data_IF_782843178767
#
_entry.id   IF_782843178767
#
_cell.length_a   1.000
_cell.length_b   1.000
_cell.length_c   1.000
_cell.angle_alpha   90.00
_cell.angle_beta   90.00
_cell.angle_gamma   90.00
#
_symmetry.space_group_name_H-M   'P 1'
#
loop_
_entity.id
_entity.type
_entity.pdbx_description
1 polymer ?
#
# COMPACT_ATOMS: atom_id res chain seq x y z
N UNK A 1 9.60 -2.01 -23.89
CA UNK A 1 9.09 -2.34 -22.89
C UNK A 1 8.47 -1.39 -21.75
N UNK A 2 6.94 -1.37 -21.93
CA UNK A 2 6.01 -0.46 -20.91
C UNK A 2 6.28 -1.13 -19.58
N UNK A 3 6.56 -1.31 -18.98
CA UNK A 3 6.48 -1.54 -17.46
C UNK A 3 4.70 -0.82 -17.09
N UNK A 4 4.15 -1.87 -17.68
CA UNK A 4 2.39 -1.97 -17.20
C UNK A 4 1.96 -1.99 -15.86
N UNK A 5 2.09 -0.83 -15.40
CA UNK A 5 1.11 -0.21 -14.38
C UNK A 5 -0.14 -1.30 -14.14
N UNK A 6 0.18 -2.48 -13.99
CA UNK A 6 -1.22 -3.57 -14.14
C UNK A 6 -1.29 -4.57 -12.94
N UNK A 7 -0.47 -4.46 -12.12
CA UNK A 7 -0.87 -4.84 -10.75
C UNK A 7 -0.20 -3.18 -9.60
N UNK A 8 -1.46 -2.39 -9.44
CA UNK A 8 -1.56 -1.83 -8.34
C UNK A 8 -2.91 -2.24 -7.81
N UNK A 9 -2.79 -2.72 -6.18
CA UNK A 9 -3.72 -2.82 -5.27
C UNK A 9 -4.87 -2.35 -5.70
N UNK A 10 -6.00 -2.61 -5.92
CA UNK A 10 -7.39 -1.49 -5.74
C UNK A 10 -7.29 -1.03 -4.44
N UNK A 11 -7.91 0.48 -4.72
CA UNK A 11 -8.10 0.82 -3.21
C UNK A 11 -8.77 0.54 -2.26
N UNK A 12 -9.82 -0.09 -2.88
CA UNK A 12 -10.89 -1.01 -2.28
C UNK A 12 -9.68 -2.17 -1.58
N UNK A 13 -9.31 -3.11 -2.19
CA UNK A 13 -8.24 -4.10 -1.77
C UNK A 13 -7.43 -3.59 -0.56
N UNK A 14 -6.86 -2.58 -1.36
CA UNK A 14 -5.47 -2.05 0.14
C UNK A 14 -6.64 -1.67 1.55
N UNK A 15 -7.78 -1.26 1.17
CA UNK A 15 -8.36 -1.11 2.52
C UNK A 15 -8.67 -2.30 3.53
N UNK A 16 -9.18 -2.96 2.95
CA UNK A 16 -9.35 -4.73 3.39
C UNK A 16 -7.95 -4.82 3.51
N UNK A 17 -6.89 -5.00 3.14
CA UNK A 17 -5.80 -5.55 3.93
C UNK A 17 -5.48 -4.47 4.62
N UNK A 18 -5.37 -3.17 5.03
CA UNK A 18 -5.35 -2.20 5.89
C UNK A 18 -5.74 -2.65 6.94
N UNK A 19 -7.05 -2.85 6.82
CA UNK A 19 -8.05 -3.33 7.74
C UNK A 19 -8.04 -4.48 8.61
N UNK A 20 -6.91 -6.01 8.06
CA UNK A 20 -6.72 -7.05 8.55
C UNK A 20 -4.89 -6.65 9.17
N UNK A 21 -4.57 -5.69 9.29
CA UNK A 21 -3.43 -5.49 9.67
C UNK A 21 -3.28 -5.18 11.47
N UNK A 22 -2.55 -5.67 12.38
CA UNK A 22 -2.32 -4.55 13.27
C UNK A 22 -2.34 -2.83 13.43
N UNK A 23 -2.85 -2.10 14.26
CA UNK A 23 -3.00 -0.83 14.36
C UNK A 23 -1.48 -0.09 14.13
N UNK A 24 -0.39 -0.73 14.52
CA UNK A 24 0.66 -0.46 14.80
C UNK A 24 1.25 -0.37 13.11
N UNK A 25 1.10 -1.28 12.38
CA UNK A 25 1.47 -2.02 11.10
C UNK A 25 0.58 -0.89 10.56
N UNK A 26 -0.70 -0.85 10.30
CA UNK A 26 -1.37 0.42 9.33
C UNK A 26 -0.74 1.61 10.00
N UNK A 27 -0.63 1.86 10.79
CA UNK A 27 0.05 3.33 10.89
C UNK A 27 1.74 3.67 10.45
N UNK A 28 2.43 2.81 10.64
CA UNK A 28 3.57 2.43 9.99
C UNK A 28 3.99 2.97 8.69
N UNK A 29 2.85 1.68 7.73
CA UNK A 29 2.58 1.97 6.35
C UNK A 29 2.13 3.18 5.78
N UNK A 30 1.01 3.80 6.44
CA UNK A 30 0.77 5.01 5.97
C UNK A 30 1.57 6.25 6.80
N UNK A 31 2.76 6.30 7.88
CA UNK A 31 3.49 7.12 7.90
C UNK A 31 4.69 7.11 6.65
N UNK A 32 5.17 5.87 6.29
CA UNK A 32 5.79 5.72 5.45
C UNK A 32 5.20 6.42 3.50
N UNK A 33 3.99 5.88 3.68
CA UNK A 33 3.61 6.47 2.17
C UNK A 33 3.38 8.03 2.54
N UNK A 34 3.06 8.74 3.47
CA UNK A 34 3.18 10.12 3.62
C UNK A 34 4.29 10.86 3.58
N UNK A 35 5.70 9.98 3.88
CA UNK A 35 6.87 10.42 3.77
C UNK A 35 7.66 10.02 2.48
N UNK A 36 7.22 9.56 1.31
CA UNK A 36 7.70 9.45 0.48
C UNK A 36 6.64 9.53 -0.46
N UNK A 37 5.37 10.95 -0.21
CA UNK A 37 4.64 11.08 -1.33
C UNK A 37 3.67 10.04 -1.76
N UNK A 38 3.44 8.98 -1.75
CA UNK A 38 3.23 7.89 -2.14
C UNK A 38 2.18 7.37 -1.89
N UNK A 39 1.11 6.65 -2.90
CA UNK A 39 0.01 5.58 -2.54
C UNK A 39 0.23 4.98 -2.18
N UNK A 40 -0.81 4.82 -0.83
CA UNK A 40 -1.17 3.65 0.20
C UNK A 40 -0.59 2.34 -0.52
N UNK A 41 -1.65 1.93 -1.66
CA UNK A 41 -1.94 0.90 -2.03
C UNK A 41 -0.45 -0.46 -2.70
N UNK A 42 0.16 1.57 -3.40
CA UNK A 42 1.27 0.95 -3.55
C UNK A 42 2.56 0.95 -2.73
N UNK A 43 2.56 0.88 -1.78
CA UNK A 43 3.47 0.99 -0.15
C UNK A 43 2.72 -0.46 0.08
N UNK A 44 1.73 -0.82 0.29
CA UNK A 44 1.20 -1.82 0.72
C UNK A 44 1.88 -3.25 -0.49
N UNK A 45 1.78 -2.99 -1.55
CA UNK A 45 1.86 -3.66 -2.62
C UNK A 45 3.64 -3.92 -2.57
N UNK A 46 4.35 -3.14 -2.19
CA UNK A 46 5.90 -2.75 -1.94
C UNK A 46 6.20 -3.88 -0.60
N UNK A 47 4.90 -3.87 0.15
CA UNK A 47 5.66 -4.28 1.48
C UNK A 47 5.49 -6.15 1.68
N UNK A 48 4.41 -6.64 0.36
CA UNK A 48 4.26 -7.70 0.70
C UNK A 48 4.80 -8.65 -0.73
N UNK A 49 5.53 -8.07 -1.51
CA UNK A 49 6.13 -8.76 -2.77
C UNK A 49 7.94 -8.40 -2.44
#
# INVERSE_FOLDING_TARGET
>A
MQAKLQEQLSPHDAEVILGCLPEQIRAALIARATEIEYPIEAVIEMAFT
#
